data_IF_776853673126
#
_entry.id   IF_776853673126
#
_cell.length_a   1.000
_cell.length_b   1.000
_cell.length_c   1.000
_cell.angle_alpha   90.00
_cell.angle_beta   90.00
_cell.angle_gamma   90.00
#
_symmetry.space_group_name_H-M   'P 1'
#
loop_
_entity.id
_entity.type
_entity.pdbx_description
1 polymer ?
#
# COMPACT_ATOMS: atom_id res chain seq x y z
N UNK A 1 -5.64 27.15 -12.07
CA UNK A 1 -6.34 26.48 -10.90
C UNK A 1 -5.15 25.99 -9.94
N UNK A 2 -5.16 26.83 -8.91
CA UNK A 2 -4.30 26.26 -7.90
C UNK A 2 -3.74 24.98 -7.13
N UNK A 3 -2.81 24.66 -7.17
CA UNK A 3 -2.40 23.64 -6.65
C UNK A 3 -1.87 23.62 -5.47
N UNK A 4 -3.39 22.66 -4.32
CA UNK A 4 -3.20 22.20 -3.08
C UNK A 4 -2.34 21.19 -2.53
N UNK A 5 -1.79 20.95 -3.23
CA UNK A 5 -0.60 19.62 -3.05
C UNK A 5 0.59 19.42 -2.02
N UNK A 6 1.03 21.07 -2.60
CA UNK A 6 2.66 21.48 -2.18
C UNK A 6 2.21 21.64 -0.15
N UNK A 7 1.36 21.65 0.46
CA UNK A 7 1.72 21.72 1.85
C UNK A 7 1.48 20.34 3.11
N UNK A 8 1.91 19.45 2.05
CA UNK A 8 1.82 18.08 3.02
C UNK A 8 2.70 17.19 2.46
N UNK A 9 3.85 17.32 2.26
CA UNK A 9 4.89 16.72 1.73
C UNK A 9 6.18 16.87 2.30
N UNK A 10 6.02 18.03 3.57
CA UNK A 10 7.42 18.54 4.53
C UNK A 10 7.40 17.27 5.35
N UNK A 11 6.61 16.10 5.70
CA UNK A 11 6.82 14.89 6.71
C UNK A 11 6.46 13.58 6.00
N UNK A 12 6.32 13.44 4.74
CA UNK A 12 5.94 12.21 3.90
C UNK A 12 6.82 11.90 2.85
N UNK A 13 7.53 11.01 3.12
CA UNK A 13 8.64 10.21 1.99
C UNK A 13 7.67 9.53 1.03
N UNK A 14 8.14 9.83 -0.08
CA UNK A 14 7.40 8.67 -0.84
C UNK A 14 8.49 7.62 -1.82
N UNK A 15 7.94 6.64 -0.69
CA UNK A 15 8.99 5.47 -1.21
C UNK A 15 8.56 4.78 -2.82
N UNK A 16 10.16 4.72 -3.44
CA UNK A 16 9.73 4.09 -5.13
C UNK A 16 10.60 3.02 -5.28
N UNK A 17 10.03 1.93 -6.07
CA UNK A 17 10.53 0.64 -6.50
C UNK A 17 11.84 1.06 -7.17
N UNK A 18 13.29 -0.14 -6.55
CA UNK A 18 14.42 -0.19 -6.55
C UNK A 18 14.67 -0.67 -8.09
N UNK A 19 15.26 -0.25 -9.12
CA UNK A 19 16.00 -0.63 -10.18
C UNK A 19 14.75 -1.16 -11.29
N UNK A 20 13.36 -0.06 -11.10
CA UNK A 20 12.28 0.60 -11.82
C UNK A 20 12.63 1.07 -13.12
N UNK A 21 12.76 1.24 -14.83
CA UNK A 21 13.12 1.91 -15.60
C UNK A 21 11.82 3.40 -15.17
N UNK A 22 10.90 3.29 -14.99
CA UNK A 22 9.81 3.95 -14.43
C UNK A 22 10.19 5.35 -13.34
N UNK A 23 11.32 5.62 -12.79
CA UNK A 23 11.69 6.73 -12.04
C UNK A 23 12.68 7.65 -13.68
N UNK A 24 13.12 6.77 -14.90
CA UNK A 24 13.12 7.46 -15.97
C UNK A 24 12.19 8.50 -16.38
N UNK A 25 11.27 7.76 -16.50
CA UNK A 25 9.76 8.42 -17.03
C UNK A 25 9.10 9.06 -16.37
N UNK A 26 9.47 9.54 -14.78
CA UNK A 26 8.86 10.66 -13.81
C UNK A 26 10.16 11.62 -14.59
N UNK A 27 11.08 11.31 -14.43
CA UNK A 27 12.58 12.29 -14.85
C UNK A 27 12.36 13.17 -16.28
N UNK A 28 11.83 12.08 -16.97
CA UNK A 28 11.72 12.71 -18.79
C UNK A 28 10.37 13.44 -18.97
N UNK A 29 9.24 13.23 -17.89
CA UNK A 29 7.86 13.51 -18.05
C UNK A 29 8.28 14.89 -18.84
N UNK A 30 6.72 15.52 -19.30
CA UNK A 30 6.44 16.57 -19.62
C UNK A 30 6.23 17.33 -18.46
N UNK A 31 5.56 16.76 -17.63
CA UNK A 31 4.47 17.49 -16.66
C UNK A 31 5.88 17.86 -15.87
N UNK A 32 6.17 18.87 -15.29
CA UNK A 32 7.16 19.49 -14.47
C UNK A 32 6.78 18.74 -12.77
N UNK A 33 5.90 19.13 -12.74
CA UNK A 33 5.34 18.05 -11.41
C UNK A 33 5.83 16.88 -11.58
N UNK A 34 5.45 16.29 -12.08
CA UNK A 34 6.11 14.56 -12.25
C UNK A 34 7.59 14.63 -12.43
N UNK A 35 8.23 15.68 -13.15
CA UNK A 35 9.50 15.83 -13.51
C UNK A 35 10.37 16.00 -12.10
N UNK A 36 10.25 17.24 -11.35
CA UNK A 36 10.34 17.30 -9.71
C UNK A 36 10.07 16.48 -8.83
N UNK A 37 9.19 15.33 -9.03
CA UNK A 37 9.32 14.38 -7.90
C UNK A 37 10.25 13.46 -8.47
N UNK A 38 10.32 13.04 -9.30
CA UNK A 38 11.54 12.09 -9.98
C UNK A 38 12.93 12.81 -9.17
N UNK A 39 12.85 13.42 -9.89
CA UNK A 39 14.47 14.62 -9.47
C UNK A 39 14.61 14.14 -7.90
N UNK A 40 13.31 14.55 -7.09
CA UNK A 40 13.39 14.62 -5.24
C UNK A 40 13.44 13.21 -5.26
N UNK A 41 12.59 12.35 -5.63
CA UNK A 41 13.27 10.41 -5.44
C UNK A 41 14.46 10.72 -5.44
N UNK A 42 15.28 10.18 -6.84
CA UNK A 42 16.52 9.99 -7.42
C UNK A 42 17.44 10.57 -6.26
N UNK A 43 17.67 12.21 -5.84
CA UNK A 43 18.50 12.79 -5.01
C UNK A 43 17.97 12.07 -3.27
N UNK A 44 17.11 12.13 -3.37
CA UNK A 44 16.96 11.67 -1.54
C UNK A 44 17.24 10.34 -1.61
N UNK A 45 17.30 9.07 -2.59
CA UNK A 45 17.26 8.35 -2.54
C UNK A 45 16.09 7.11 -1.88
N UNK A 46 15.04 7.67 -2.01
CA UNK A 46 13.71 7.34 -1.71
C UNK A 46 13.47 6.00 -2.47
N UNK A 47 13.89 4.59 -2.11
CA UNK A 47 13.87 3.60 -2.59
C UNK A 47 13.25 2.35 -1.36
N UNK A 48 12.72 2.06 -2.05
CA UNK A 48 12.05 0.69 -1.28
C UNK A 48 12.81 -0.68 -1.85
N UNK A 49 12.88 -1.86 -1.17
CA UNK A 49 13.05 -3.10 -0.93
C UNK A 49 11.83 -3.86 -1.51
N UNK A 50 12.11 -4.52 -2.67
CA UNK A 50 10.52 -5.14 -2.89
C UNK A 50 10.05 -6.14 -1.56
N UNK A 51 11.26 -6.98 -1.35
CA UNK A 51 10.80 -7.67 0.58
C UNK A 51 10.33 -6.73 1.03
N UNK A 52 10.40 -5.30 1.05
CA UNK A 52 9.29 -4.78 2.03
C UNK A 52 8.14 -4.28 2.00
N UNK A 53 7.40 -4.98 0.58
CA UNK A 53 6.11 -4.83 0.44
C UNK A 53 5.15 -5.39 0.87
N UNK A 54 5.86 -6.34 1.56
CA UNK A 54 5.07 -7.95 1.82
C UNK A 54 5.44 -8.02 3.56
N UNK A 55 6.08 -7.15 3.91
CA UNK A 55 6.06 -6.82 5.17
C UNK A 55 5.31 -5.87 6.01
N UNK A 56 5.29 -5.62 7.68
CA UNK A 56 4.69 -4.85 8.17
C UNK A 56 5.03 -3.26 7.81
N UNK A 57 6.15 -2.83 7.27
CA UNK A 57 6.54 -1.70 7.41
C UNK A 57 5.54 -1.63 5.87
N UNK A 58 5.14 -1.81 4.67
CA UNK A 58 4.06 -0.89 4.46
C UNK A 58 2.82 -0.91 4.70
N UNK A 59 2.71 0.32 4.40
CA UNK A 59 1.50 1.19 5.42
C UNK A 59 1.62 1.97 6.24
N UNK A 60 3.13 2.24 6.71
CA UNK A 60 3.06 3.07 7.59
C UNK A 60 3.03 4.53 7.40
N UNK A 61 2.12 5.48 8.40
CA UNK A 61 1.63 6.40 8.26
C UNK A 61 1.92 7.33 7.65
N UNK A 62 3.41 7.65 7.63
CA UNK A 62 4.42 8.65 7.58
C UNK A 62 5.00 8.53 5.88
N UNK A 63 4.62 7.51 5.41
CA UNK A 63 5.11 7.22 3.79
C UNK A 63 3.92 6.97 3.05
N UNK A 64 3.86 7.46 2.01
CA UNK A 64 3.21 6.91 0.50
C UNK A 64 3.61 6.17 -0.10
N UNK A 65 3.49 5.41 -0.96
CA UNK A 65 4.11 4.27 -1.99
C UNK A 65 3.15 4.24 -3.21
N UNK A 66 4.59 5.01 -4.40
CA UNK A 66 4.13 4.59 -5.70
C UNK A 66 4.10 3.09 -6.61
N UNK A 67 3.22 2.32 -6.57
CA UNK A 67 2.95 1.33 -6.87
C UNK A 67 1.98 1.39 -8.35
N UNK A 68 1.72 0.43 -9.04
CA UNK A 68 1.05 0.32 -10.32
C UNK A 68 -0.29 -0.65 -9.68
N UNK A 69 -1.59 0.18 -10.05
CA UNK A 69 -2.66 0.62 -9.53
C UNK A 69 -3.17 -1.23 -9.27
N UNK A 70 -2.89 -2.29 -10.21
CA UNK A 70 -3.52 -3.60 -10.16
C UNK A 70 -2.72 -4.34 -9.03
N UNK A 71 -1.21 -3.97 -8.77
CA UNK A 71 -0.47 -4.38 -8.08
C UNK A 71 -0.99 -3.85 -6.92
N UNK A 72 -0.94 -2.61 -6.26
CA UNK A 72 -1.88 -2.04 -5.06
C UNK A 72 -2.60 -2.62 -4.98
N UNK A 73 -3.88 -2.67 -5.62
CA UNK A 73 -5.34 -3.34 -5.87
C UNK A 73 -5.07 -4.84 -4.93
N UNK A 74 -4.03 -5.76 -6.00
CA UNK A 74 -3.74 -7.27 -5.68
C UNK A 74 -3.17 -7.54 -4.11
N UNK A 75 -2.48 -6.42 -3.63
CA UNK A 75 -1.78 -6.50 -2.35
C UNK A 75 -2.54 -5.70 -1.50
N UNK A 76 -3.20 -5.07 -1.22
CA UNK A 76 -3.73 -3.94 -0.29
C UNK A 76 -5.54 -3.88 -0.82
N UNK A 77 -5.64 -4.11 -1.72
CA UNK A 77 -7.28 -4.16 -1.92
C UNK A 77 -8.12 -4.33 -1.20
N UNK A 78 -7.92 -5.63 -0.06
CA UNK A 78 -8.80 -5.79 1.01
C UNK A 78 -8.23 -5.54 2.28
N UNK A 79 -7.19 -4.33 2.46
CA UNK A 79 -6.85 -3.96 3.35
C UNK A 79 -7.68 -2.52 3.91
N UNK A 80 -8.27 -2.42 5.00
CA UNK A 80 -9.17 -1.15 5.13
C UNK A 80 -8.25 -0.09 6.10
N UNK A 81 -7.24 -0.45 6.43
CA UNK A 81 -6.57 0.54 6.90
C UNK A 81 -5.09 1.13 5.98
N UNK A 82 -5.60 1.03 4.53
CA UNK A 82 -5.13 1.62 3.46
C UNK A 82 -5.65 2.11 2.43
N UNK A 83 -5.57 3.60 2.09
CA UNK A 83 -6.29 4.07 0.90
C UNK A 83 -5.67 4.12 -0.22
N UNK A 84 -5.98 4.10 -1.28
CA UNK A 84 -5.38 3.75 -2.69
C UNK A 84 -6.14 4.92 -3.02
N UNK A 85 -5.36 5.85 -3.75
CA UNK A 85 -5.31 7.10 -4.38
C UNK A 85 -6.28 6.78 -5.91
N UNK A 86 -7.58 7.40 -5.98
CA UNK A 86 -8.37 7.13 -7.25
C UNK A 86 -7.54 7.73 -8.37
N UNK A 87 -6.16 8.75 -8.45
CA UNK A 87 -5.94 9.36 -9.54
C UNK A 87 -4.38 8.30 -10.04
N UNK A 88 -3.90 8.57 -11.27
CA UNK A 88 -2.76 7.81 -11.24
C UNK A 88 -1.81 9.16 -12.13
N UNK A 89 -0.63 8.86 -11.98
CA UNK A 89 0.48 9.79 -11.80
C UNK A 89 0.84 9.20 -13.24
N UNK A 90 0.48 8.04 -13.20
CA UNK A 90 1.49 7.49 -14.81
C UNK A 90 0.38 6.46 -15.14
N UNK A 91 0.45 6.40 -16.56
CA UNK A 91 -0.77 5.16 -16.96
C UNK A 91 0.22 4.23 -17.83
N UNK A 92 0.68 2.89 -17.81
CA UNK A 92 1.49 2.20 -18.47
C UNK A 92 0.50 0.68 -18.99
N UNK A 93 0.61 0.43 -19.98
CA UNK A 93 -0.37 -0.73 -20.37
C UNK A 93 0.25 -2.07 -19.41
N UNK A 94 -0.13 -2.75 -18.67
CA UNK A 94 0.92 -4.02 -18.61
C UNK A 94 0.75 -5.01 -19.93
N UNK A 95 2.02 -5.74 -20.48
CA UNK A 95 2.46 -6.60 -21.54
C UNK A 95 3.21 -7.37 -21.05
N UNK A 96 2.83 -8.23 -22.33
CA UNK A 96 3.61 -9.82 -21.96
C UNK A 96 4.75 -9.98 -22.86
N UNK A 97 6.00 -9.37 -22.28
CA UNK A 97 7.59 -9.84 -23.61
C UNK A 97 7.62 -11.44 -23.61
N UNK A 98 7.74 -11.54 -24.96
CA UNK A 98 7.85 -13.08 -25.54
C UNK A 98 8.85 -12.58 -26.54
N UNK A 99 9.75 -14.07 -26.78
CA UNK A 99 10.64 -14.31 -27.36
C UNK A 99 10.99 -13.54 -28.30
N UNK A 100 11.68 -13.28 -29.59
CA UNK A 100 11.54 -12.42 -30.82
C UNK A 100 10.82 -13.51 -31.90
N UNK A 101 11.09 -14.88 -31.49
CA UNK A 101 10.83 -16.07 -32.84
C UNK A 101 9.29 -17.19 -32.07
N UNK A 102 8.72 -16.14 -31.53
CA UNK A 102 8.05 -17.18 -30.70
C UNK A 102 6.56 -17.51 -31.88
N UNK A 103 6.26 -18.17 -31.99
CA UNK A 103 5.29 -18.86 -33.27
C UNK A 103 4.00 -18.86 -33.04
N UNK A 104 3.62 -18.81 -31.31
CA UNK A 104 2.10 -18.68 -31.23
C UNK A 104 1.59 -17.34 -30.70
N UNK A 105 2.11 -16.19 -31.10
CA UNK A 105 1.84 -14.64 -30.57
C UNK A 105 0.33 -14.40 -31.08
N UNK A 106 -0.38 -14.51 -31.51
CA UNK A 106 -1.66 -15.12 -32.56
C UNK A 106 -2.42 -15.48 -31.41
N UNK A 107 -1.94 -16.75 -31.29
CA UNK A 107 -2.92 -18.06 -30.05
C UNK A 107 -2.82 -17.12 -28.87
N UNK A 108 -1.75 -16.68 -28.72
CA UNK A 108 -1.66 -16.23 -27.30
C UNK A 108 -2.50 -15.18 -27.08
N UNK A 109 -2.36 -14.30 -27.52
CA UNK A 109 -2.82 -12.74 -27.54
C UNK A 109 -4.62 -12.91 -27.18
N UNK A 110 -5.19 -14.18 -28.25
CA UNK A 110 -6.22 -14.79 -28.12
C UNK A 110 -6.79 -15.10 -26.94
N UNK A 111 -5.64 -15.65 -26.33
CA UNK A 111 -6.27 -16.21 -25.20
C UNK A 111 -6.46 -15.33 -24.37
N UNK A 112 -5.40 -14.38 -23.79
CA UNK A 112 -5.41 -13.01 -22.98
C UNK A 112 -6.83 -12.41 -23.03
N UNK A 113 -7.24 -12.06 -24.49
CA UNK A 113 -8.45 -11.20 -24.88
C UNK A 113 -9.81 -11.91 -24.25
N UNK A 114 -9.56 -13.15 -24.79
CA UNK A 114 -10.71 -14.14 -23.81
C UNK A 114 -10.42 -14.53 -21.78
N UNK A 115 -9.54 -14.42 -21.68
CA UNK A 115 -9.42 -14.01 -20.12
C UNK A 115 -10.09 -13.32 -19.68
N UNK A 116 -9.53 -11.66 -20.35
CA UNK A 116 -9.67 -10.57 -20.20
C UNK A 116 -11.30 -10.44 -19.62
N UNK A 117 -11.89 -10.55 -21.02
CA UNK A 117 -12.90 -10.34 -21.71
C UNK A 117 -14.33 -10.80 -20.76
N UNK A 118 -13.89 -12.47 -20.41
CA UNK A 118 -14.84 -13.23 -19.76
C UNK A 118 -14.25 -12.61 -17.99
N UNK A 119 -13.77 -11.55 -17.70
CA UNK A 119 -13.44 -11.14 -16.54
C UNK A 119 -12.39 -11.92 -15.51
N UNK A 120 -11.91 -12.76 -15.91
CA UNK A 120 -11.17 -14.16 -15.28
C UNK A 120 -9.99 -13.06 -14.24
N UNK A 121 -8.87 -12.25 -15.53
CA UNK A 121 -8.59 -11.38 -14.60
C UNK A 121 -8.85 -10.74 -13.54
N UNK A 122 -10.16 -9.94 -13.31
CA UNK A 122 -10.34 -9.34 -12.58
C UNK A 122 -11.11 -9.86 -11.18
N UNK A 123 -11.57 -11.77 -11.34
CA UNK A 123 -11.66 -12.45 -10.08
C UNK A 123 -10.31 -13.10 -9.71
N UNK A 124 -9.37 -13.54 -10.46
CA UNK A 124 -8.04 -13.56 -10.34
C UNK A 124 -7.69 -12.65 -8.84
N UNK A 125 -7.36 -11.39 -9.79
CA UNK A 125 -6.88 -10.53 -8.72
C UNK A 125 -7.55 -9.99 -7.36
N UNK A 126 -9.28 -10.11 -7.59
CA UNK A 126 -9.66 -9.88 -6.30
C UNK A 126 -9.34 -11.61 -5.21
N UNK A 127 -9.49 -12.31 -5.74
CA UNK A 127 -9.70 -13.40 -5.16
C UNK A 127 -8.03 -13.99 -4.31
N UNK A 128 -7.28 -13.67 -5.08
CA UNK A 128 -5.48 -13.16 -4.73
C UNK A 128 -5.36 -11.88 -3.55
N UNK A 129 -6.39 -10.95 -3.94
CA UNK A 129 -6.08 -10.10 -2.62
C UNK A 129 -6.50 -10.68 -1.30
N UNK A 130 -7.83 -11.08 -1.72
CA UNK A 130 -8.37 -11.39 -0.38
C UNK A 130 -7.86 -12.83 0.17
N UNK A 131 -7.05 -13.44 -0.41
CA UNK A 131 -6.23 -14.43 0.32
C UNK A 131 -4.80 -13.84 0.75
N UNK A 132 -4.50 -12.97 0.23
CA UNK A 132 -3.46 -12.45 0.49
C UNK A 132 -3.81 -11.68 2.47
N UNK A 133 -4.86 -11.03 2.39
CA UNK A 133 -5.49 -10.39 3.35
C UNK A 133 -5.89 -10.98 4.54
N UNK A 134 -6.62 -12.51 4.30
CA UNK A 134 -6.60 -13.35 5.11
C UNK A 134 -5.00 -14.19 5.81
N UNK A 135 -4.25 -14.13 4.84
CA UNK A 135 -3.25 -14.33 5.23
C UNK A 135 -1.99 -13.36 6.42
N UNK A 136 -2.27 -12.32 5.73
CA UNK A 136 -1.68 -10.97 7.32
C UNK A 136 -2.61 -10.88 8.24
N UNK A 137 -3.89 -11.33 8.31
CA UNK A 137 -4.96 -11.01 9.25
C UNK A 137 -4.64 -12.40 10.48
N UNK A 138 -4.45 -13.32 9.98
CA UNK A 138 -4.44 -14.68 10.27
C UNK A 138 -2.93 -14.29 11.15
N UNK A 139 -2.17 -14.18 10.67
CA UNK A 139 -0.43 -13.97 11.46
C UNK A 139 -0.64 -12.77 12.31
N UNK A 140 -0.99 -11.86 12.22
CA UNK A 140 -1.76 -10.46 12.97
C UNK A 140 -2.04 -11.06 14.37
N UNK A 141 -3.42 -12.00 14.17
CA UNK A 141 -3.79 -12.89 15.52
C UNK A 141 -3.62 -13.43 16.27
N UNK A 142 -2.27 -14.32 15.28
CA UNK A 142 -1.18 -15.09 16.09
C UNK A 142 -0.02 -14.18 17.31
N UNK A 143 -0.38 -13.22 16.59
CA UNK A 143 1.19 -12.04 17.37
C UNK A 143 -0.02 -11.56 18.38
N UNK A 144 -1.05 -11.28 18.48
CA UNK A 144 -1.71 -10.45 19.28
C UNK A 144 -2.66 -11.49 20.19
N UNK A 145 -1.71 -11.88 20.65
CA UNK A 145 -2.10 -12.91 22.03
C UNK A 145 -2.30 -11.51 23.24
N UNK A 146 -3.74 -11.72 22.94
CA UNK A 146 -4.19 -10.09 24.09
C UNK A 146 -3.68 -10.23 25.78
N UNK A 147 -2.67 -9.30 25.61
CA UNK A 147 -2.18 -9.25 27.20
C UNK A 147 -2.93 -8.08 27.45
N UNK A 148 -4.08 -7.91 28.19
CA UNK A 148 -4.88 -6.94 28.51
C UNK A 148 -3.27 -5.64 28.86
N UNK A 149 -3.17 -4.66 28.38
CA UNK A 149 -2.33 -3.74 28.89
C UNK A 149 -3.07 -3.28 30.11
N UNK A 150 -2.12 -2.91 30.97
CA UNK A 150 -2.72 -2.28 32.42
C UNK A 150 -3.62 -0.68 32.44
N UNK A 151 -2.98 -0.45 31.22
CA UNK A 151 -3.56 0.98 30.60
C UNK A 151 -5.14 1.18 30.42
N UNK A 152 -5.18 -0.64 29.93
CA UNK A 152 -7.26 -0.52 29.94
C UNK A 152 -7.77 -0.89 31.01
N UNK A 153 -7.07 -1.37 32.22
CA UNK A 153 -7.34 -1.50 33.50
C UNK A 153 -7.74 -0.47 34.53
N UNK A 154 -6.50 1.06 34.07
CA UNK A 154 -6.27 1.91 34.87
C UNK A 154 -7.88 3.07 35.30
N UNK A 155 -9.01 2.77 34.70
CA UNK A 155 -10.26 3.35 35.02
C UNK A 155 -10.78 2.58 35.66
N UNK A 156 -10.87 1.23 35.86
CA UNK A 156 -11.32 0.48 36.90
C UNK A 156 -10.24 0.81 38.38
N UNK A 157 -9.11 0.79 38.16
CA UNK A 157 -8.19 1.36 39.50
C UNK A 157 -9.02 2.08 39.78
N UNK A 158 -9.07 3.72 39.29
CA UNK A 158 -9.40 5.20 39.27
C UNK A 158 -10.71 4.93 39.93
N UNK A 159 -11.85 4.03 39.69
CA UNK A 159 -13.24 3.81 40.51
C UNK A 159 -12.85 2.97 41.76
N UNK A 160 -11.72 2.18 41.71
CA UNK A 160 -11.59 1.60 43.28
C UNK A 160 -10.74 2.38 43.92
N UNK A 161 -9.94 3.34 43.69
CA UNK A 161 -9.27 4.08 45.04
C UNK A 161 -10.44 5.05 44.92
N UNK A 162 -11.55 5.99 43.82
CA UNK A 162 -11.97 6.91 44.73
C UNK A 162 -13.48 6.11 45.53
N UNK A 163 -13.72 4.88 45.60
CA UNK A 163 -14.53 4.57 46.41
C UNK A 163 -13.67 4.13 48.04
N UNK A 164 -12.60 3.51 48.09
CA UNK A 164 -11.77 3.74 49.23
C UNK A 164 -11.73 5.41 49.93
N UNK A 165 -10.84 6.13 49.15
CA UNK A 165 -11.90 7.75 49.06
C UNK A 165 -12.57 7.98 49.83
N UNK A 166 -13.31 7.97 49.36
CA UNK A 166 -15.18 8.30 49.95
C UNK A 166 -15.31 7.33 51.08
N UNK A 167 -15.04 6.11 51.45
CA UNK A 167 -15.25 5.49 52.12
C UNK A 167 -14.66 6.39 53.37
N UNK A 168 -13.48 6.76 53.57
CA UNK A 168 -12.27 7.02 54.53
C UNK A 168 -13.18 8.31 55.12
N UNK A 169 -13.82 9.76 54.10
CA UNK A 169 -14.43 10.70 54.58
C UNK A 169 -15.71 10.43 55.30
N UNK A 170 -16.34 9.20 55.51
CA UNK A 170 -17.06 8.91 56.23
C UNK A 170 -17.20 8.05 57.69
N UNK A 171 -15.90 8.82 58.08
CA UNK A 171 -15.96 8.73 60.05
C UNK A 171 -15.61 9.81 60.00
#
# INVERSE_FOLDING_TARGET
MNFHWLYKVERTSVLYLNGSSELNDLISSSDESLRQLGIIIKRNEWFANDSHLLTEQFGRPDYSHLLYRNIAQMLLGAREDISISRHSLLTRPLALAICKNFKYTARLNTIISRLTNAGIYDKLSRDGSFKLSLKIRKERVIENNNSLAVSDMFGAFVILLSGYVCQGFSF
#
